data_IF_781634912605
#
_entry.id   IF_781634912605
#
_cell.length_a   1.000
_cell.length_b   1.000
_cell.length_c   1.000
_cell.angle_alpha   90.00
_cell.angle_beta   90.00
_cell.angle_gamma   90.00
#
_symmetry.space_group_name_H-M   'P 1'
#
loop_
_entity.id
_entity.type
_entity.pdbx_description
1 polymer ?
#
# COMPACT_ATOMS: atom_id res chain seq x y z
N UNK A 1 -72.61 -31.44 31.77
CA UNK A 1 -71.64 -31.25 32.31
C UNK A 1 -70.33 -31.88 31.02
N UNK A 2 -70.23 -31.56 30.46
CA UNK A 2 -69.17 -31.84 29.57
C UNK A 2 -67.71 -31.76 29.82
N UNK A 3 -66.73 -32.88 29.98
CA UNK A 3 -65.36 -32.18 29.54
C UNK A 3 -64.68 -32.82 29.26
N UNK A 4 -63.77 -31.61 28.95
CA UNK A 4 -62.96 -31.34 27.37
C UNK A 4 -61.80 -32.43 27.42
N UNK A 5 -61.17 -33.11 26.02
CA UNK A 5 -60.23 -33.90 26.73
C UNK A 5 -58.31 -33.21 26.14
N UNK A 6 -58.20 -33.21 27.05
CA UNK A 6 -56.43 -32.46 26.74
C UNK A 6 -55.56 -33.22 25.43
N UNK A 7 -55.17 -32.15 25.26
CA UNK A 7 -53.86 -32.61 24.23
C UNK A 7 -52.42 -32.98 24.69
N UNK A 8 -52.19 -33.96 24.24
CA UNK A 8 -50.65 -34.67 24.49
C UNK A 8 -49.63 -34.27 23.49
N UNK A 9 -49.17 -33.03 23.28
CA UNK A 9 -47.87 -32.99 22.45
C UNK A 9 -46.72 -33.74 23.25
N UNK A 10 -46.32 -33.89 21.67
CA UNK A 10 -44.71 -34.94 22.13
C UNK A 10 -44.25 -34.45 21.00
N UNK A 11 -43.39 -33.73 21.28
CA UNK A 11 -41.90 -33.07 20.64
C UNK A 11 -40.99 -33.91 20.17
N UNK A 12 -40.62 -33.90 18.67
CA UNK A 12 -39.52 -35.12 18.85
C UNK A 12 -38.36 -33.97 18.88
N UNK A 13 -36.85 -34.65 19.41
CA UNK A 13 -35.94 -34.63 19.77
C UNK A 13 -35.23 -34.12 18.18
N UNK A 14 -34.62 -33.54 17.97
CA UNK A 14 -33.50 -33.51 16.99
C UNK A 14 -32.41 -34.19 16.97
N UNK A 15 -31.79 -35.26 16.49
CA UNK A 15 -30.72 -35.51 16.70
C UNK A 15 -29.62 -34.75 15.56
N UNK A 16 -28.67 -33.97 16.22
CA UNK A 16 -27.80 -32.96 15.61
C UNK A 16 -26.74 -34.08 16.00
N UNK A 17 -26.56 -35.18 14.59
CA UNK A 17 -24.54 -35.26 14.54
C UNK A 17 -24.14 -34.14 13.57
N UNK A 18 -23.42 -33.58 13.73
CA UNK A 18 -22.50 -32.37 13.09
C UNK A 18 -21.58 -32.94 12.79
N UNK A 19 -20.79 -33.30 11.33
CA UNK A 19 -19.53 -33.86 10.88
C UNK A 19 -18.24 -33.10 11.55
N UNK A 20 -17.38 -33.90 12.37
CA UNK A 20 -16.62 -33.29 12.72
C UNK A 20 -15.44 -33.49 11.29
N UNK A 21 -15.02 -31.95 10.79
CA UNK A 21 -14.53 -31.59 9.73
C UNK A 21 -13.16 -32.78 10.28
N UNK A 22 -12.11 -33.30 9.13
CA UNK A 22 -11.42 -33.73 9.00
C UNK A 22 -10.17 -33.04 8.42
N UNK A 23 -9.64 -31.65 9.78
CA UNK A 23 -8.50 -31.56 8.76
C UNK A 23 -7.62 -31.82 8.06
N UNK A 24 -7.67 -32.13 7.20
CA UNK A 24 -6.03 -32.63 6.02
C UNK A 24 -5.25 -31.04 6.00
N UNK A 25 -4.41 -30.72 6.60
CA UNK A 25 -3.31 -29.74 6.55
C UNK A 25 -2.78 -30.15 4.96
N UNK A 26 -2.68 -29.82 3.80
CA UNK A 26 -2.15 -29.93 2.79
C UNK A 26 -1.07 -29.53 2.62
N UNK A 27 -0.22 -28.95 3.53
CA UNK A 27 0.93 -28.38 3.88
C UNK A 27 2.31 -28.60 3.92
N UNK A 28 3.25 -30.03 3.38
CA UNK A 28 3.81 -30.84 4.08
C UNK A 28 5.15 -29.75 4.62
N UNK A 29 5.85 -29.98 5.65
CA UNK A 29 6.55 -29.32 6.44
C UNK A 29 8.25 -29.26 5.35
N UNK A 30 8.34 -29.43 4.56
CA UNK A 30 9.48 -29.67 3.32
C UNK A 30 9.34 -28.50 2.84
N UNK A 31 9.08 -27.27 2.74
CA UNK A 31 9.17 -26.22 1.72
C UNK A 31 8.57 -25.03 2.27
N UNK A 32 8.97 -24.19 3.41
CA UNK A 32 8.93 -23.58 3.70
C UNK A 32 10.66 -22.83 3.20
N UNK A 33 10.02 -22.05 2.18
CA UNK A 33 11.12 -21.42 1.23
C UNK A 33 11.16 -19.96 2.41
N UNK A 34 12.56 -20.10 3.12
CA UNK A 34 12.78 -18.72 3.87
C UNK A 34 12.82 -17.63 2.88
N UNK A 35 11.43 -17.15 3.45
CA UNK A 35 11.39 -15.70 2.75
C UNK A 35 12.34 -14.90 3.38
N UNK A 36 12.82 -14.07 2.74
CA UNK A 36 13.93 -13.10 3.06
C UNK A 36 12.82 -11.55 3.22
N UNK A 37 13.61 -11.65 4.99
CA UNK A 37 12.62 -10.22 5.65
C UNK A 37 12.31 -9.14 4.71
N UNK A 38 10.90 -8.45 4.57
CA UNK A 38 11.20 -7.00 3.64
C UNK A 38 11.57 -6.06 4.40
N UNK A 39 12.02 -5.69 3.30
CA UNK A 39 13.14 -4.41 4.10
C UNK A 39 12.17 -3.08 3.43
N UNK A 40 11.69 -2.41 4.16
CA UNK A 40 11.31 -0.69 3.47
C UNK A 40 12.42 -0.17 2.87
N UNK A 41 11.94 0.39 1.45
CA UNK A 41 13.69 0.84 1.07
C UNK A 41 12.93 1.85 0.58
N UNK A 42 14.03 3.14 1.30
CA UNK A 42 13.56 5.04 0.50
C UNK A 42 14.44 5.27 -0.80
N UNK A 43 13.91 5.56 -1.37
CA UNK A 43 14.61 6.34 -2.38
C UNK A 43 15.63 7.85 -1.98
N UNK A 44 17.14 8.10 -2.22
CA UNK A 44 17.31 9.02 -2.29
C UNK A 44 17.51 9.92 -3.58
N UNK A 45 16.81 10.96 -4.42
CA UNK A 45 17.49 11.19 -5.37
C UNK A 45 17.81 12.51 -5.34
N UNK A 46 18.47 13.06 -6.44
CA UNK A 46 19.25 14.55 -5.90
C UNK A 46 18.68 15.77 -6.33
N UNK A 47 17.66 16.32 -6.65
CA UNK A 47 16.71 17.44 -6.90
C UNK A 47 16.06 17.97 -5.98
N UNK A 48 15.41 16.81 -4.85
CA UNK A 48 14.22 17.11 -3.94
C UNK A 48 14.83 17.12 -2.68
N UNK A 49 13.78 16.56 -1.57
CA UNK A 49 13.78 16.81 -0.11
C UNK A 49 13.37 15.37 0.28
N UNK A 50 14.18 14.21 -0.09
CA UNK A 50 13.65 12.67 -0.29
C UNK A 50 13.25 12.02 1.18
N UNK A 51 13.88 13.26 2.39
CA UNK A 51 14.11 12.35 3.43
C UNK A 51 12.80 13.19 4.14
N UNK A 52 11.58 12.99 3.85
CA UNK A 52 10.55 13.30 5.30
C UNK A 52 10.00 12.19 5.57
N UNK A 53 8.98 12.94 6.54
CA UNK A 53 7.73 11.51 7.40
C UNK A 53 9.09 10.24 7.91
N UNK A 54 10.03 10.50 9.33
CA UNK A 54 10.74 9.88 9.44
C UNK A 54 11.02 8.55 10.10
N UNK A 55 9.43 8.71 10.84
CA UNK A 55 8.80 7.81 11.44
C UNK A 55 8.33 7.07 10.77
N UNK A 56 7.73 7.26 9.63
CA UNK A 56 6.90 6.39 8.67
C UNK A 56 7.00 4.79 8.54
N UNK A 57 8.41 4.95 7.72
CA UNK A 57 8.40 3.04 7.59
C UNK A 57 8.88 2.78 8.87
N UNK A 58 9.35 3.20 10.60
CA UNK A 58 9.06 2.26 11.50
C UNK A 58 7.50 1.73 12.35
N UNK A 59 6.65 2.79 11.64
CA UNK A 59 4.96 2.80 12.30
C UNK A 59 4.72 1.56 11.23
N UNK A 60 4.61 2.28 9.96
CA UNK A 60 4.03 1.09 8.86
C UNK A 60 4.76 -0.46 9.29
N UNK A 61 5.84 -0.58 9.11
CA UNK A 61 6.82 -2.26 9.45
C UNK A 61 5.74 -2.38 10.81
N UNK A 62 5.54 -1.59 11.63
CA UNK A 62 4.95 -2.13 13.33
C UNK A 62 3.46 -2.81 12.48
N UNK A 63 3.09 -1.98 11.88
CA UNK A 63 1.40 -2.16 11.07
C UNK A 63 1.69 -3.64 10.21
N UNK A 64 2.72 -4.27 9.19
CA UNK A 64 2.96 -5.45 8.86
C UNK A 64 3.03 -6.54 10.20
N UNK A 65 3.96 -6.21 10.95
CA UNK A 65 4.20 -7.34 11.77
C UNK A 65 2.55 -7.31 12.53
N UNK A 66 1.43 -6.58 13.19
CA UNK A 66 0.39 -6.56 13.47
C UNK A 66 -0.70 -7.14 12.64
N UNK A 67 -0.77 -7.16 11.49
CA UNK A 67 -1.85 -7.96 10.69
C UNK A 67 -0.80 -8.42 9.68
N UNK A 68 -0.03 -9.02 9.52
CA UNK A 68 0.77 -9.93 8.53
C UNK A 68 1.71 -10.94 9.04
N UNK A 69 1.78 -12.16 8.64
CA UNK A 69 2.85 -12.83 8.85
C UNK A 69 4.39 -12.52 8.02
N UNK A 70 4.31 -11.39 7.17
CA UNK A 70 5.13 -11.02 6.55
C UNK A 70 6.98 -10.85 7.41
N UNK A 71 7.70 -11.87 6.78
CA UNK A 71 8.57 -11.15 7.57
C UNK A 71 9.28 -9.98 7.23
N UNK A 72 9.93 -8.96 8.26
CA UNK A 72 10.86 -7.76 7.79
C UNK A 72 11.69 -7.49 8.73
N UNK A 73 12.61 -6.24 8.02
CA UNK A 73 13.37 -5.72 8.68
C UNK A 73 12.92 -4.59 9.12
N UNK A 74 13.39 -4.45 10.48
CA UNK A 74 13.44 -3.34 11.39
C UNK A 74 13.36 -2.13 11.08
N UNK A 75 15.10 -2.46 10.13
CA UNK A 75 15.45 -1.14 9.90
C UNK A 75 15.00 -0.66 8.09
N UNK A 76 14.72 0.48 7.95
CA UNK A 76 14.50 0.82 6.71
C UNK A 76 16.15 1.03 5.71
N UNK A 77 15.91 0.96 5.07
CA UNK A 77 17.28 0.87 3.94
C UNK A 77 16.93 2.42 2.78
N UNK A 78 18.10 3.14 2.94
CA UNK A 78 18.08 4.07 1.84
C UNK A 78 18.84 3.76 0.48
N UNK A 79 18.52 3.60 -0.52
CA UNK A 79 19.41 3.63 -1.54
C UNK A 79 19.48 5.09 -2.42
N UNK A 80 20.59 5.32 -3.18
CA UNK A 80 20.39 6.12 -4.35
C UNK A 80 19.68 5.85 -5.65
N UNK A 81 19.05 6.58 -6.24
CA UNK A 81 18.17 6.27 -7.36
C UNK A 81 19.55 5.72 -8.91
N UNK A 82 20.28 6.71 -8.69
CA UNK A 82 21.53 6.45 -9.63
C UNK A 82 22.10 5.28 -9.09
N UNK A 83 21.83 4.01 -8.45
CA UNK A 83 22.81 2.99 -7.82
C UNK A 83 22.19 2.15 -8.14
N UNK A 84 22.36 1.16 -8.76
CA UNK A 84 21.63 -0.70 -9.12
C UNK A 84 21.56 -1.09 -7.63
N UNK A 85 21.79 -1.08 -6.58
CA UNK A 85 21.43 -1.11 -5.19
C UNK A 85 19.70 -1.27 -5.19
N UNK A 86 19.12 -0.38 -5.83
CA UNK A 86 17.87 -0.63 -6.01
C UNK A 86 17.08 -1.98 -6.29
N UNK A 87 17.75 -2.43 -7.88
CA UNK A 87 17.10 -3.85 -7.68
C UNK A 87 16.98 -4.82 -6.73
N UNK A 88 17.74 -4.68 -5.65
CA UNK A 88 17.56 -5.67 -4.35
C UNK A 88 16.49 -5.62 -3.84
N UNK A 89 15.73 -4.66 -4.27
CA UNK A 89 14.02 -4.49 -3.54
C UNK A 89 13.26 -4.29 -4.20
N UNK A 90 12.25 -5.27 -3.33
CA UNK A 90 11.04 -5.44 -4.88
C UNK A 90 9.77 -4.05 -4.58
N UNK A 91 10.30 -3.44 -3.67
CA UNK A 91 9.31 -2.39 -3.22
C UNK A 91 10.32 -1.03 -2.47
N UNK A 92 10.09 0.15 -3.37
CA UNK A 92 10.75 1.11 -2.78
C UNK A 92 9.86 2.64 -2.68
N UNK A 93 10.01 3.42 -1.99
CA UNK A 93 9.52 4.49 -1.97
C UNK A 93 10.11 6.17 -1.94
N UNK A 94 9.43 6.91 -2.69
CA UNK A 94 10.07 8.01 -2.84
C UNK A 94 8.83 9.63 -2.31
N UNK A 95 9.05 10.08 -2.08
CA UNK A 95 8.31 11.33 -1.14
C UNK A 95 9.43 12.72 -1.58
N UNK A 96 8.70 13.85 -1.27
CA UNK A 96 9.06 14.98 -0.77
C UNK A 96 8.14 16.06 -1.09
N UNK A 97 8.93 17.04 -0.87
CA UNK A 97 7.50 18.69 -1.21
C UNK A 97 8.47 19.37 -2.40
N UNK A 98 9.70 19.46 -2.81
CA UNK A 98 10.11 19.92 -3.49
C UNK A 98 10.27 19.54 -4.92
N UNK A 99 11.21 20.31 -6.12
CA UNK A 99 11.07 19.51 -7.58
C UNK A 99 11.66 18.29 -7.62
N UNK A 100 10.84 17.66 -8.67
CA UNK A 100 11.58 16.50 -8.73
C UNK A 100 11.99 16.39 -10.38
N UNK A 101 13.52 16.31 -10.02
CA UNK A 101 14.24 15.93 -11.42
C UNK A 101 15.40 15.14 -11.56
N UNK A 102 15.09 14.01 -12.32
CA UNK A 102 15.97 12.87 -12.53
C UNK A 102 17.09 13.24 -13.31
N UNK A 103 18.15 13.00 -13.42
CA UNK A 103 19.34 13.17 -13.91
C UNK A 103 18.97 11.69 -14.98
N UNK A 104 20.00 12.01 -16.40
CA UNK A 104 19.71 10.76 -17.25
C UNK A 104 20.09 9.31 -16.67
N UNK A 105 20.91 9.58 -15.87
CA UNK A 105 21.34 7.72 -15.29
C UNK A 105 20.20 7.49 -14.24
N UNK A 106 19.79 8.27 -13.48
CA UNK A 106 18.66 8.55 -12.46
C UNK A 106 17.80 7.71 -13.52
N UNK A 107 16.97 8.70 -14.32
CA UNK A 107 15.41 8.19 -15.17
C UNK A 107 15.82 6.54 -15.89
N UNK A 108 17.11 6.77 -16.50
CA UNK A 108 17.33 5.07 -17.07
C UNK A 108 17.55 3.98 -15.94
N UNK A 109 17.83 4.14 -14.61
CA UNK A 109 17.58 3.01 -13.54
C UNK A 109 16.33 2.91 -12.89
N UNK A 110 15.77 4.22 -13.21
CA UNK A 110 14.47 3.88 -12.69
C UNK A 110 13.50 3.22 -13.69
N UNK A 111 13.41 3.26 -14.97
CA UNK A 111 12.54 3.02 -15.90
C UNK A 111 13.12 1.73 -15.45
N UNK A 112 14.33 1.16 -16.00
CA UNK A 112 14.74 -0.47 -15.60
C UNK A 112 14.45 -1.07 -14.66
N UNK A 113 14.25 -0.69 -13.52
CA UNK A 113 14.06 -1.17 -12.04
C UNK A 113 12.36 -1.59 -12.07
N UNK A 114 11.67 -0.20 -12.59
CA UNK A 114 10.07 -0.60 -13.34
C UNK A 114 9.80 -1.69 -13.96
N UNK A 115 10.90 -1.54 -15.32
CA UNK A 115 10.57 -2.76 -16.18
C UNK A 115 10.17 -4.13 -15.81
N UNK A 116 11.47 -4.25 -14.66
CA UNK A 116 12.32 -5.57 -14.07
C UNK A 116 11.12 -5.81 -13.45
N UNK A 117 9.92 -4.98 -12.79
CA UNK A 117 8.99 -5.67 -11.98
C UNK A 117 9.20 -5.40 -9.89
N UNK A 118 10.31 -4.11 -10.34
CA UNK A 118 10.48 -3.40 -9.52
C UNK A 118 9.00 -2.44 -9.05
N UNK A 119 8.40 -2.12 -7.91
CA UNK A 119 7.69 -1.18 -7.41
C UNK A 119 7.99 0.08 -6.61
N UNK A 120 7.56 1.06 -6.99
CA UNK A 120 7.83 2.55 -6.61
C UNK A 120 6.30 2.78 -5.77
N UNK A 121 6.62 3.12 -4.47
CA UNK A 121 5.32 3.77 -3.91
C UNK A 121 5.49 5.37 -3.97
N UNK A 122 5.20 6.02 -4.74
CA UNK A 122 5.39 7.71 -4.70
C UNK A 122 4.32 8.55 -3.69
N UNK A 123 4.70 9.56 -2.80
CA UNK A 123 3.84 10.50 -1.92
C UNK A 123 4.40 11.53 -2.23
N UNK A 124 3.15 12.71 -2.12
CA UNK A 124 3.34 13.73 -2.76
C UNK A 124 3.12 14.73 -1.22
N UNK A 125 3.98 14.86 -0.28
CA UNK A 125 4.11 15.53 0.97
C UNK A 125 3.15 16.92 0.82
N UNK A 126 3.10 17.24 -0.18
CA UNK A 126 2.30 18.87 -0.59
C UNK A 126 1.26 19.01 -0.47
N UNK A 127 0.34 17.35 -0.78
CA UNK A 127 -1.12 17.22 -1.08
C UNK A 127 -1.66 18.75 -2.25
N UNK A 128 -0.96 18.57 -3.18
CA UNK A 128 -1.08 19.74 -4.09
C UNK A 128 -0.74 19.65 -5.24
N UNK A 129 -1.68 18.95 -6.41
CA UNK A 129 -1.85 18.36 -7.53
C UNK A 129 -1.37 19.53 -8.15
N UNK A 130 -1.41 21.02 -8.06
CA UNK A 130 -0.75 21.85 -8.99
C UNK A 130 0.58 21.78 -8.24
N UNK A 131 1.09 21.87 -7.20
CA UNK A 131 2.63 21.84 -6.80
C UNK A 131 3.55 21.48 -7.36
N UNK A 132 4.88 21.80 -6.68
CA UNK A 132 5.61 21.49 -7.25
C UNK A 132 6.11 20.21 -7.52
N UNK A 133 5.73 19.52 -6.60
CA UNK A 133 6.40 17.89 -6.49
C UNK A 133 5.28 17.16 -7.32
N UNK A 134 3.98 17.49 -7.55
CA UNK A 134 2.96 16.60 -8.29
C UNK A 134 3.68 17.23 -10.05
N UNK A 135 3.92 18.64 -10.31
CA UNK A 135 3.83 18.56 -11.62
C UNK A 135 5.51 18.47 -12.01
N UNK A 136 5.97 18.03 -11.44
CA UNK A 136 7.54 18.02 -11.72
C UNK A 136 7.62 16.39 -11.96
N UNK A 137 6.90 15.57 -10.68
CA UNK A 137 6.96 14.02 -11.35
C UNK A 137 6.17 13.83 -12.13
N UNK A 138 5.00 14.18 -12.68
CA UNK A 138 4.34 13.80 -13.74
C UNK A 138 4.93 13.86 -14.93
N UNK A 139 6.04 15.11 -14.85
CA UNK A 139 6.79 15.28 -15.54
C UNK A 139 8.05 14.20 -16.02
N UNK A 140 8.42 13.84 -15.26
CA UNK A 140 9.43 13.07 -14.72
C UNK A 140 9.09 11.87 -15.45
N UNK A 141 7.61 11.33 -15.34
CA UNK A 141 6.93 9.59 -15.95
C UNK A 141 6.78 9.85 -17.35
N UNK A 142 6.21 11.12 -17.17
CA UNK A 142 5.94 11.51 -19.02
C UNK A 142 7.11 11.17 -19.84
N UNK A 143 8.87 11.56 -19.11
CA UNK A 143 9.70 11.65 -19.90
C UNK A 143 10.40 10.47 -20.00
N UNK A 144 10.12 9.49 -18.55
CA UNK A 144 10.76 7.90 -18.55
C UNK A 144 9.95 7.24 -19.31
N UNK A 145 8.32 6.87 -19.06
CA UNK A 145 7.52 5.93 -19.95
C UNK A 145 6.47 6.16 -20.93
N UNK A 146 6.45 7.69 -21.22
CA UNK A 146 5.95 8.60 -22.33
C UNK A 146 4.43 9.70 -21.93
N UNK A 147 4.31 9.87 -22.53
CA UNK A 147 3.43 10.84 -22.10
C UNK A 147 2.17 11.18 -21.30
N UNK A 148 1.39 9.87 -21.80
CA UNK A 148 0.37 9.11 -20.90
C UNK A 148 0.42 8.03 -20.07
N UNK A 149 2.04 8.10 -19.71
CA UNK A 149 2.09 6.45 -18.94
C UNK A 149 1.01 7.10 -17.42
N UNK A 150 1.27 7.60 -16.83
CA UNK A 150 0.68 7.47 -15.10
C UNK A 150 -0.77 8.50 -15.65
N UNK A 151 -1.54 7.27 -15.20
CA UNK A 151 -3.11 7.21 -15.24
C UNK A 151 -3.61 7.24 -14.16
N UNK A 152 -4.95 7.61 -13.65
CA UNK A 152 -5.96 7.33 -13.06
C UNK A 152 -6.46 6.08 -12.97
N UNK A 153 -6.09 5.09 -11.31
CA UNK A 153 -6.16 3.51 -11.67
C UNK A 153 -8.04 3.79 -11.34
N UNK A 154 -8.97 2.66 -12.04
CA UNK A 154 -10.02 2.62 -11.34
C UNK A 154 -9.76 2.29 -9.55
N UNK A 155 -11.28 2.56 -8.89
CA UNK A 155 -11.39 2.19 -7.60
C UNK A 155 -11.98 0.79 -7.28
N UNK A 156 -12.23 -0.01 -8.92
CA UNK A 156 -12.01 -1.56 -8.63
C UNK A 156 -10.74 -2.19 -8.91
N UNK A 157 -9.64 -1.63 -8.76
CA UNK A 157 -8.44 -2.53 -9.04
C UNK A 157 -8.14 -3.06 -7.90
N UNK A 158 -7.79 -4.12 -7.73
CA UNK A 158 -7.25 -4.85 -6.84
C UNK A 158 -5.96 -4.37 -5.58
N UNK A 159 -5.70 -3.50 -6.18
CA UNK A 159 -4.83 -2.95 -4.72
C UNK A 159 -5.52 -2.54 -3.72
N UNK A 160 -6.94 -1.76 -4.02
CA UNK A 160 -7.63 -1.63 -2.98
C UNK A 160 -8.18 -2.99 -2.22
N UNK A 161 -8.00 -4.19 -2.36
CA UNK A 161 -8.59 -5.48 -2.19
C UNK A 161 -8.03 -6.56 -1.94
N UNK A 162 -6.67 -6.37 -2.20
CA UNK A 162 -5.66 -7.60 -2.05
C UNK A 162 -5.47 -7.87 -0.40
N UNK A 163 -5.98 -7.28 0.11
CA UNK A 163 -5.35 -7.48 1.80
C UNK A 163 -6.29 -7.06 2.51
N UNK A 164 -6.79 -6.02 3.11
CA UNK A 164 -8.20 -5.22 3.15
C UNK A 164 -8.70 -5.04 1.99
N UNK A 165 -10.20 -4.41 2.27
CA UNK A 165 -11.21 -4.18 1.56
C UNK A 165 -11.25 -2.54 1.47
N UNK A 166 -11.18 -1.93 0.56
CA UNK A 166 -11.83 -0.81 0.12
C UNK A 166 -12.39 0.22 -1.36
N UNK A 167 -13.14 0.54 -0.50
CA UNK A 167 -13.84 1.06 -2.33
C UNK A 167 -12.95 1.85 -2.80
N UNK A 168 -11.99 2.12 -2.93
CA UNK A 168 -10.75 3.53 -3.20
C UNK A 168 -9.80 3.59 -2.13
N UNK A 169 -9.22 4.79 -2.26
CA UNK A 169 -8.04 5.37 -1.82
C UNK A 169 -8.80 6.19 -0.28
N UNK A 170 -8.34 5.40 1.00
CA UNK A 170 -8.69 6.25 2.14
C UNK A 170 -8.51 7.57 1.97
N UNK A 171 -9.09 8.30 2.67
CA UNK A 171 -9.22 10.25 2.76
C UNK A 171 -8.20 10.02 3.72
N UNK A 172 -7.63 11.01 3.54
CA UNK A 172 -6.44 11.25 4.94
C UNK A 172 -6.91 12.70 5.82
N UNK A 173 -6.14 12.79 7.04
CA UNK A 173 -6.85 13.84 7.64
C UNK A 173 -6.12 15.39 7.18
N UNK A 174 -4.77 15.01 6.39
CA UNK A 174 -4.80 16.11 5.71
C UNK A 174 -5.79 17.14 4.73
N UNK A 175 -6.07 16.23 3.93
CA UNK A 175 -7.44 15.96 2.99
C UNK A 175 -8.81 16.97 3.56
N UNK A 176 -9.03 16.54 4.88
CA UNK A 176 -10.19 16.99 5.62
C UNK A 176 -9.55 18.39 6.19
N UNK A 177 -8.66 18.64 6.76
CA UNK A 177 -8.31 19.86 7.07
C UNK A 177 -8.00 20.51 6.39
N UNK A 178 -8.00 20.48 4.99
CA UNK A 178 -7.66 21.79 3.95
C UNK A 178 -5.97 22.11 3.80
N UNK A 179 -5.42 21.16 3.73
CA UNK A 179 -4.02 21.00 3.49
C UNK A 179 -4.24 21.22 1.67
N UNK A 180 -2.76 21.56 1.12
CA UNK A 180 -2.44 21.87 -0.08
C UNK A 180 -3.63 22.28 -0.56
N UNK A 181 -4.18 21.52 -1.65
CA UNK A 181 -5.52 22.32 -2.94
C UNK A 181 -6.67 22.27 -1.98
N UNK A 182 -6.56 22.23 -0.73
CA UNK A 182 -8.31 21.45 -0.30
C UNK A 182 -9.11 21.07 -0.71
N UNK A 183 -8.40 19.77 -1.87
CA UNK A 183 -9.63 18.73 -2.37
C UNK A 183 -9.39 17.68 -1.58
N UNK A 184 -10.50 16.74 -1.51
CA UNK A 184 -10.41 15.62 -1.23
C UNK A 184 -10.28 14.61 -2.71
N UNK A 185 -9.18 13.33 -2.56
CA UNK A 185 -8.71 13.10 -3.73
C UNK A 185 -9.69 11.72 -3.96
N UNK A 186 -10.48 11.44 -4.78
CA UNK A 186 -11.16 9.78 -4.43
C UNK A 186 -10.11 9.23 -5.34
N UNK A 187 -9.25 9.17 -6.17
CA UNK A 187 -8.22 8.59 -6.91
C UNK A 187 -6.91 8.23 -6.92
N UNK A 188 -6.14 7.24 -7.27
CA UNK A 188 -4.74 7.23 -7.10
C UNK A 188 -4.03 7.16 -8.35
N UNK A 189 -3.13 7.68 -9.46
CA UNK A 189 -2.43 7.31 -10.13
C UNK A 189 -1.50 6.35 -10.30
N UNK A 190 -0.84 5.71 -11.47
CA UNK A 190 0.03 4.29 -11.61
C UNK A 190 0.48 4.77 -12.77
N UNK A 191 1.80 4.10 -13.03
CA UNK A 191 2.42 3.55 -14.38
C UNK A 191 2.04 1.83 -14.31
N UNK A 192 1.22 1.57 -15.51
CA UNK A 192 1.24 -0.31 -15.67
C UNK A 192 2.39 -0.47 -16.56
N UNK A 193 2.68 -1.35 -16.20
CA UNK A 193 4.00 -2.82 -17.64
C UNK A 193 3.01 -4.05 -17.07
N UNK A 194 2.82 -4.23 -17.85
CA UNK A 194 2.25 -5.83 -18.18
C UNK A 194 1.10 -6.02 -17.67
N UNK A 195 0.55 -5.08 -17.12
CA UNK A 195 -1.16 -5.22 -16.42
C UNK A 195 -0.80 -5.50 -14.91
N UNK A 196 0.73 -5.14 -14.27
CA UNK A 196 0.73 -4.70 -12.97
C UNK A 196 1.50 -3.20 -13.20
N UNK A 197 1.45 -2.39 -11.67
CA UNK A 197 1.43 -1.26 -11.06
C UNK A 197 2.56 -1.78 -11.16
N UNK A 198 3.67 -0.63 -11.56
CA UNK A 198 5.51 -0.67 -11.45
C UNK A 198 5.56 0.85 -10.48
N UNK A 199 4.57 1.88 -10.90
CA UNK A 199 4.65 2.98 -9.82
C UNK A 199 3.19 3.15 -9.24
N UNK A 200 3.21 3.51 -7.88
CA UNK A 200 2.12 4.00 -7.47
C UNK A 200 2.36 5.52 -7.43
N UNK A 201 1.21 6.69 -7.50
CA UNK A 201 1.23 7.86 -7.34
C UNK A 201 0.34 8.14 -6.51
N UNK A 202 0.54 8.96 -5.03
CA UNK A 202 -0.66 9.62 -4.39
C UNK A 202 -0.11 10.75 -3.66
N UNK A 203 -1.08 11.56 -4.62
CA UNK A 203 -0.81 13.04 -3.44
C UNK A 203 -1.81 13.61 -2.82
N UNK A 204 -1.85 12.49 -1.62
CA UNK A 204 -2.74 12.36 -0.86
C UNK A 204 -2.11 12.80 1.03
N UNK A 205 -0.72 12.84 0.84
CA UNK A 205 -0.14 12.87 2.07
C UNK A 205 -0.11 11.80 2.90
N UNK A 206 0.00 10.47 2.56
CA UNK A 206 -0.25 9.19 3.25
C UNK A 206 1.08 8.82 4.34
N UNK A 207 2.28 9.77 3.63
CA UNK A 207 3.30 9.52 4.52
C UNK A 207 3.52 9.88 5.62
N UNK A 208 2.52 11.41 5.61
CA UNK A 208 2.40 12.39 6.84
C UNK A 208 1.67 11.55 7.85
N UNK A 209 0.34 10.80 7.37
CA UNK A 209 -0.68 10.18 7.87
C UNK A 209 0.44 8.91 8.64
N UNK A 210 1.09 8.27 8.04
CA UNK A 210 1.67 7.31 8.80
C UNK A 210 3.01 7.34 9.20
N UNK A 211 3.61 8.47 9.36
CA UNK A 211 4.09 9.43 10.57
C UNK A 211 3.67 9.29 12.25
N UNK A 212 2.57 9.76 11.87
CA UNK A 212 1.74 9.03 13.36
C UNK A 212 1.90 7.95 13.75
N UNK A 213 1.72 7.31 14.50
CA UNK A 213 1.05 6.29 15.12
C UNK A 213 -0.14 5.86 15.11
N UNK A 214 -0.05 5.08 14.32
CA UNK A 214 -1.87 4.55 14.63
C UNK A 214 -2.22 4.10 15.94
N UNK A 215 -1.70 3.91 16.62
CA UNK A 215 -1.92 3.64 18.49
C UNK A 215 -2.42 5.32 18.65
N UNK A 216 -2.35 6.14 18.63
CA UNK A 216 -2.76 7.45 18.40
C UNK A 216 -4.52 7.36 18.56
N UNK A 217 -5.18 6.47 17.79
CA UNK A 217 -6.24 6.70 17.17
C UNK A 217 -6.64 7.82 16.77
N UNK A 218 -6.29 8.49 15.84
CA UNK A 218 -6.90 9.12 14.56
C UNK A 218 -7.82 8.35 14.28
N UNK A 219 -8.96 9.05 13.76
CA UNK A 219 -10.32 8.53 13.49
C UNK A 219 -10.06 7.92 12.43
N UNK A 220 -8.98 8.22 11.30
CA UNK A 220 -8.62 7.78 10.09
C UNK A 220 -7.18 7.11 10.10
N UNK A 221 -6.85 6.64 10.79
CA UNK A 221 -5.28 6.57 10.99
C UNK A 221 -5.37 4.50 10.79
N UNK A 222 -6.68 4.17 11.34
CA UNK A 222 -6.55 3.04 11.04
C UNK A 222 -6.36 2.36 9.22
N UNK A 223 -7.83 3.11 9.11
CA UNK A 223 -8.23 2.72 7.02
C UNK A 223 -6.54 3.14 6.35
N UNK A 224 -5.74 4.15 6.75
CA UNK A 224 -4.59 4.73 6.04
C UNK A 224 -3.62 3.75 6.09
N UNK A 225 -3.59 2.95 7.53
CA UNK A 225 -2.45 2.10 7.67
C UNK A 225 -2.80 0.77 7.35
N UNK A 226 -3.96 0.71 7.57
CA UNK A 226 -4.17 -0.74 6.80
C UNK A 226 -4.10 -0.55 5.10
N UNK A 227 -4.55 0.37 4.68
CA UNK A 227 -4.21 0.71 2.76
C UNK A 227 -2.75 0.52 2.33
N UNK A 228 -1.61 1.03 3.56
CA UNK A 228 -0.16 0.95 3.69
C UNK A 228 0.18 -0.62 3.40
N UNK A 229 -0.69 -1.39 4.08
CA UNK A 229 -0.46 -2.72 4.14
C UNK A 229 -0.82 -2.75 2.87
N UNK A 230 -1.90 -2.77 2.29
CA UNK A 230 -2.60 -3.40 0.99
C UNK A 230 -1.07 -3.13 -0.06
N UNK A 231 -0.73 -1.92 -0.40
CA UNK A 231 0.30 -1.14 -0.90
C UNK A 231 1.57 -2.38 -0.49
N UNK A 232 1.94 -2.16 0.39
CA UNK A 232 3.26 -3.13 0.31
C UNK A 232 2.54 -4.68 0.11
N UNK A 233 1.66 -5.29 0.42
CA UNK A 233 1.31 -6.61 0.19
C UNK A 233 1.29 -7.06 -1.73
N UNK A 234 0.91 -5.74 -2.52
CA UNK A 234 0.41 -6.20 -3.44
C UNK A 234 1.67 -6.01 -4.42
N UNK A 235 2.62 -5.10 -4.02
CA UNK A 235 4.15 -4.70 -4.05
C UNK A 235 4.63 -6.50 -4.25
N UNK A 236 4.68 -7.03 -3.01
CA UNK A 236 5.19 -8.04 -3.06
C UNK A 236 4.50 -9.88 -3.44
N UNK A 237 3.36 -9.55 -4.12
CA UNK A 237 2.44 -10.52 -4.87
C UNK A 237 2.35 -10.40 -5.70
N UNK A 238 2.31 -9.76 -6.30
CA UNK A 238 1.57 -9.31 -7.94
C UNK A 238 2.72 -8.66 -8.85
#
# INVERSE_FOLDING_TARGET
KAQSPKPKAQSPKPKAQSPKPKAQSPYSITTLKIMKPFVFTRIQYNSGDWDTDQRMPSNLLNSLVEYTTIPIDEKEKVVLLSSNEIFKSPFCYLSGHKLVEFSSKERDIFHRYVQNGGFVFVDDCNHDIDGLFAKSFEQEMAKTFGQKALQKIPNTHEIYRCFFEFEGPPTTSFELNGWGDDLVHDYLKAVTINGRIGVLYSNKDYGCEWDYDFRNKRWLAEDNTKFGVNIINYALTM
#
